data_IF_050952744199
#
_entry.id   IF_050952744199
#
_cell.length_a   1.000
_cell.length_b   1.000
_cell.length_c   1.000
_cell.angle_alpha   90.00
_cell.angle_beta   90.00
_cell.angle_gamma   90.00
#
_symmetry.space_group_name_H-M   'P 1'
#
loop_
_entity.id
_entity.type
_entity.pdbx_description
1 polymer ?
#
# COMPACT_ATOMS: atom_id res chain seq x y z
N UNK A 1 16.86 -0.40 -8.15
CA UNK A 1 16.69 0.89 -8.62
C UNK A 1 17.71 2.07 -8.72
N UNK A 2 18.05 2.90 -9.57
CA UNK A 2 18.17 4.15 -9.40
C UNK A 2 17.02 5.10 -9.43
N UNK A 3 17.23 5.85 -8.37
CA UNK A 3 15.85 6.32 -7.91
C UNK A 3 15.78 7.57 -8.47
N UNK A 4 14.49 7.81 -9.25
CA UNK A 4 14.25 9.04 -10.45
C UNK A 4 15.19 10.06 -10.10
N UNK A 5 15.21 11.30 -10.52
CA UNK A 5 16.15 12.31 -10.77
C UNK A 5 15.12 12.76 -9.86
N UNK A 6 15.17 14.02 -8.70
CA UNK A 6 14.02 14.65 -8.20
C UNK A 6 13.57 15.42 -8.97
N UNK A 7 11.88 15.48 -8.69
CA UNK A 7 11.88 15.93 -9.43
C UNK A 7 10.76 17.74 -8.56
N UNK A 8 11.55 17.75 -7.47
CA UNK A 8 11.07 19.01 -7.06
C UNK A 8 10.42 18.89 -6.17
N UNK A 9 8.91 17.79 -6.28
CA UNK A 9 8.20 17.84 -5.24
C UNK A 9 8.06 16.48 -3.90
N UNK A 10 7.22 16.88 -2.97
CA UNK A 10 7.36 15.52 -2.24
C UNK A 10 6.71 13.96 -3.36
N UNK A 11 6.76 12.80 -1.93
CA UNK A 11 6.75 11.45 -2.71
C UNK A 11 5.67 11.24 -3.55
N UNK A 12 4.44 12.02 -2.89
CA UNK A 12 3.27 11.57 -3.92
C UNK A 12 2.81 12.61 -4.84
N UNK A 13 3.42 13.64 -4.80
CA UNK A 13 3.15 15.43 -5.53
C UNK A 13 3.50 14.91 -6.78
N UNK A 14 3.23 15.85 -7.84
CA UNK A 14 3.62 16.19 -9.34
C UNK A 14 3.55 17.73 -9.41
N UNK A 15 4.40 18.26 -10.31
CA UNK A 15 4.61 19.59 -10.58
C UNK A 15 3.43 19.77 -11.41
N UNK A 16 2.44 20.77 -11.60
CA UNK A 16 1.64 21.04 -12.34
C UNK A 16 2.12 22.48 -12.91
N UNK A 17 3.23 23.09 -12.86
CA UNK A 17 3.03 24.31 -13.50
C UNK A 17 3.79 25.43 -12.40
N UNK A 18 4.71 26.52 -13.01
CA UNK A 18 5.26 27.71 -11.86
C UNK A 18 5.97 27.22 -10.05
N UNK A 19 6.72 26.24 -10.53
CA UNK A 19 6.88 25.51 -8.91
C UNK A 19 6.13 25.13 -7.93
N UNK A 20 5.32 24.95 -8.50
CA UNK A 20 3.43 24.35 -7.50
C UNK A 20 3.69 23.18 -7.78
N UNK A 21 3.23 22.20 -6.55
CA UNK A 21 3.67 21.00 -6.63
C UNK A 21 1.72 20.20 -5.81
N UNK A 22 1.38 19.67 -6.60
CA UNK A 22 0.44 19.00 -6.28
C UNK A 22 0.08 17.09 -5.86
N UNK A 23 -1.10 16.70 -4.84
CA UNK A 23 -1.12 15.23 -4.86
C UNK A 23 -1.48 15.03 -5.72
N UNK A 24 -0.88 13.94 -6.34
CA UNK A 24 -1.32 12.81 -7.03
C UNK A 24 -3.05 12.49 -6.52
N UNK A 25 -4.04 12.10 -7.50
CA UNK A 25 -5.44 11.30 -7.55
C UNK A 25 -6.51 12.38 -6.30
N UNK A 26 -5.78 13.72 -6.35
CA UNK A 26 -6.46 15.11 -5.46
C UNK A 26 -7.55 15.27 -6.37
N UNK A 27 -8.40 15.76 -6.11
CA UNK A 27 -9.38 16.68 -6.47
C UNK A 27 -8.88 17.97 -6.56
N UNK A 28 -8.07 18.19 -5.41
CA UNK A 28 -7.56 19.62 -5.06
C UNK A 28 -6.54 20.58 -6.60
N UNK A 29 -6.88 21.86 -6.83
CA UNK A 29 -6.60 22.58 -7.80
C UNK A 29 -6.71 22.42 -9.07
N UNK A 30 -8.12 21.53 -9.30
CA UNK A 30 -8.56 21.10 -10.20
C UNK A 30 -10.21 21.35 -10.34
N UNK A 31 -10.98 21.82 -11.62
CA UNK A 31 -11.84 22.02 -11.57
C UNK A 31 -12.84 21.16 -11.26
N UNK A 32 -14.72 20.98 -10.63
CA UNK A 32 -15.48 20.57 -10.39
C UNK A 32 -15.33 18.85 -11.09
N UNK A 33 -15.16 17.76 -10.61
CA UNK A 33 -15.29 16.02 -10.85
C UNK A 33 -14.12 16.30 -11.81
N UNK A 34 -12.57 16.96 -11.31
CA UNK A 34 -11.49 16.81 -11.95
C UNK A 34 -10.26 16.41 -10.90
N UNK A 35 -9.36 15.19 -11.15
CA UNK A 35 -8.51 15.13 -10.51
C UNK A 35 -7.00 14.98 -10.98
N UNK A 36 -5.70 15.08 -10.26
CA UNK A 36 -4.50 15.36 -11.00
C UNK A 36 -4.38 13.92 -10.91
N UNK A 37 -3.79 14.00 -12.37
CA UNK A 37 -2.81 12.81 -13.23
C UNK A 37 -1.70 12.94 -13.34
N UNK A 38 -0.71 12.14 -13.58
CA UNK A 38 0.36 12.24 -14.49
C UNK A 38 0.68 12.15 -15.33
N UNK A 39 0.73 13.27 -16.37
CA UNK A 39 1.01 12.40 -17.90
C UNK A 39 2.12 12.08 -18.05
N UNK A 40 2.32 10.98 -18.41
CA UNK A 40 3.09 9.98 -18.86
C UNK A 40 4.31 10.82 -19.48
N UNK A 41 4.22 11.32 -20.95
CA UNK A 41 4.90 12.23 -21.50
C UNK A 41 5.65 13.48 -21.00
N UNK A 42 4.69 14.74 -20.79
CA UNK A 42 5.33 15.88 -19.90
C UNK A 42 5.93 15.81 -18.52
N UNK A 43 5.63 14.58 -17.91
CA UNK A 43 6.13 14.41 -16.33
C UNK A 43 5.22 15.82 -15.65
N UNK A 44 3.91 15.94 -15.79
CA UNK A 44 3.73 17.01 -15.30
C UNK A 44 2.42 16.32 -14.63
N UNK A 45 1.69 16.99 -13.95
CA UNK A 45 0.23 16.88 -13.35
C UNK A 45 -1.02 17.68 -14.09
N UNK A 46 -1.86 16.72 -14.56
CA UNK A 46 -3.12 17.11 -15.54
C UNK A 46 -4.28 17.38 -14.97
N UNK A 47 -5.34 18.12 -15.11
CA UNK A 47 -6.27 18.05 -14.09
C UNK A 47 -7.29 16.98 -15.42
N UNK A 48 -7.99 15.87 -15.43
CA UNK A 48 -8.24 15.02 -16.04
C UNK A 48 -9.71 15.06 -15.33
N UNK A 49 -10.85 14.48 -16.57
CA UNK A 49 -12.32 14.67 -15.93
C UNK A 49 -12.33 12.29 -15.11
N UNK A 50 -13.08 12.99 -13.83
CA UNK A 50 -12.79 11.55 -13.01
C UNK A 50 -14.17 10.92 -14.28
N UNK A 51 -13.65 9.32 -14.07
CA UNK A 51 -14.79 8.87 -15.05
C UNK A 51 -15.64 7.96 -13.90
N UNK A 52 -15.53 7.44 -12.75
CA UNK A 52 -16.59 7.31 -11.50
C UNK A 52 -16.21 7.48 -10.38
N UNK A 53 -17.14 7.04 -9.63
CA UNK A 53 -17.40 7.92 -8.20
C UNK A 53 -15.96 7.70 -7.41
N UNK A 54 -16.29 7.87 -5.82
CA UNK A 54 -15.25 7.93 -5.05
C UNK A 54 -15.16 6.41 -4.51
N UNK A 55 -14.07 5.82 -4.25
CA UNK A 55 -13.73 4.46 -4.44
C UNK A 55 -13.92 3.52 -5.40
N UNK A 56 -13.83 3.77 -6.45
CA UNK A 56 -14.32 3.02 -7.89
C UNK A 56 -13.39 3.43 -9.10
N UNK A 57 -13.22 2.01 -9.62
CA UNK A 57 -12.02 2.48 -10.51
C UNK A 57 -12.43 2.13 -11.98
N UNK A 58 -12.24 2.88 -13.34
CA UNK A 58 -12.97 2.68 -14.37
C UNK A 58 -11.79 1.19 -14.97
N UNK A 59 -12.28 0.31 -15.12
CA UNK A 59 -12.11 -0.45 -15.65
C UNK A 59 -11.70 -0.73 -17.32
N UNK A 60 -10.42 -0.76 -17.79
CA UNK A 60 -10.84 -0.77 -19.13
C UNK A 60 -11.13 -1.76 -19.96
N UNK A 61 -10.90 -3.12 -19.90
CA UNK A 61 -11.44 -4.57 -20.35
C UNK A 61 -12.54 -4.76 -20.65
N UNK A 62 -13.33 -4.23 -19.36
CA UNK A 62 -14.64 -4.51 -19.33
C UNK A 62 -15.79 -3.22 -19.62
N UNK A 63 -14.71 -2.57 -19.94
CA UNK A 63 -15.39 -1.11 -19.88
C UNK A 63 -16.46 -0.43 -18.42
N UNK A 64 -16.50 -0.49 -17.37
CA UNK A 64 -17.26 -0.62 -16.13
C UNK A 64 -16.44 -0.21 -15.05
N UNK A 65 -17.17 0.57 -13.90
CA UNK A 65 -16.62 1.27 -12.84
C UNK A 65 -16.91 0.22 -11.73
N UNK A 66 -15.93 -0.01 -11.00
CA UNK A 66 -16.05 -1.88 -10.29
C UNK A 66 -15.18 -0.78 -8.92
N UNK A 67 -15.84 -1.50 -7.72
CA UNK A 67 -15.33 -1.32 -6.42
C UNK A 67 -14.32 -1.72 -5.96
N UNK A 68 -13.05 -0.93 -5.58
CA UNK A 68 -12.17 -0.99 -5.20
C UNK A 68 -11.66 -2.38 -4.25
N UNK A 69 -12.36 -3.16 -3.96
CA UNK A 69 -12.53 -4.22 -3.00
C UNK A 69 -13.17 -5.80 -3.89
N UNK A 70 -13.84 -5.30 -4.91
CA UNK A 70 -14.68 -5.97 -5.72
C UNK A 70 -14.02 -7.72 -6.15
N UNK A 71 -14.66 -8.53 -5.36
CA UNK A 71 -13.60 -10.06 -5.70
C UNK A 71 -14.06 -9.97 -7.21
N UNK A 72 -13.01 -10.83 -7.61
CA UNK A 72 -12.94 -11.43 -8.72
C UNK A 72 -12.56 -10.67 -10.00
N UNK A 73 -12.07 -9.31 -9.85
CA UNK A 73 -11.41 -8.33 -10.21
C UNK A 73 -10.43 -8.61 -10.84
N UNK A 74 -9.45 -8.73 -9.56
CA UNK A 74 -8.04 -9.03 -9.14
C UNK A 74 -7.57 -10.27 -8.64
N UNK A 75 -6.58 -10.89 -9.48
CA UNK A 75 -6.18 -12.28 -9.28
C UNK A 75 -5.49 -12.59 -8.02
N UNK A 76 -4.98 -13.48 -7.39
CA UNK A 76 -4.34 -13.52 -6.01
C UNK A 76 -4.32 -12.73 -5.13
N UNK A 77 -5.47 -12.37 -4.49
CA UNK A 77 -5.90 -11.89 -3.31
C UNK A 77 -5.03 -10.23 -3.18
N UNK A 78 -4.91 -9.84 -5.09
CA UNK A 78 -4.53 -8.31 -4.80
C UNK A 78 -5.73 -7.86 -5.09
N UNK A 79 -5.81 -6.13 -4.56
CA UNK A 79 -6.83 -5.45 -4.92
C UNK A 79 -6.57 -4.42 -6.06
N UNK A 80 -7.76 -3.89 -6.45
CA UNK A 80 -7.45 -2.70 -7.65
C UNK A 80 -7.24 -1.25 -7.01
N UNK A 81 -6.58 -1.13 -7.64
CA UNK A 81 -6.24 0.37 -7.64
C UNK A 81 -6.01 1.15 -8.63
N UNK A 82 -6.03 2.43 -8.38
CA UNK A 82 -5.28 3.44 -9.95
C UNK A 82 -3.69 4.37 -9.56
N UNK A 83 -3.12 3.76 -10.54
CA UNK A 83 -1.74 4.13 -10.77
C UNK A 83 -1.91 5.82 -10.74
N UNK A 84 -0.42 6.63 -11.34
CA UNK A 84 -0.62 7.55 -11.01
C UNK A 84 -1.28 8.10 -12.57
N UNK A 85 -1.47 7.56 -13.62
CA UNK A 85 -1.91 7.94 -14.74
C UNK A 85 -3.10 7.48 -14.92
N UNK A 86 -3.65 7.06 -14.12
CA UNK A 86 -5.41 6.98 -13.41
C UNK A 86 -5.37 5.63 -14.16
N UNK A 87 -4.60 4.82 -14.62
CA UNK A 87 -5.14 3.13 -14.77
C UNK A 87 -5.25 2.06 -13.66
N UNK A 88 -6.44 1.53 -13.87
CA UNK A 88 -6.78 0.33 -12.67
C UNK A 88 -5.22 -0.47 -13.17
N UNK A 89 -5.10 -0.86 -11.79
CA UNK A 89 -3.73 -1.73 -11.54
C UNK A 89 -4.20 -2.59 -10.79
N UNK A 90 -3.89 -4.19 -10.32
CA UNK A 90 -3.82 -4.84 -9.87
C UNK A 90 -2.87 -4.87 -8.45
N UNK A 91 -2.79 -4.75 -7.34
CA UNK A 91 -1.51 -4.45 -6.65
C UNK A 91 -2.14 -4.78 -5.68
N UNK A 92 -1.05 -5.76 -4.63
CA UNK A 92 -1.03 -5.89 -3.02
C UNK A 92 -1.52 -5.15 -2.17
N UNK A 93 -2.55 -5.47 -1.22
CA UNK A 93 -3.04 -4.59 -0.61
C UNK A 93 -1.90 -4.18 0.60
N UNK A 94 -2.17 -2.66 1.25
CA UNK A 94 -1.03 -1.99 2.32
C UNK A 94 -0.82 -2.73 2.65
N UNK A 95 0.53 -3.35 3.12
CA UNK A 95 1.51 -3.68 4.11
C UNK A 95 0.97 -5.43 3.50
N UNK A 96 0.99 -5.84 2.26
CA UNK A 96 1.42 -6.92 1.61
C UNK A 96 2.46 -6.76 0.84
N UNK A 97 3.08 -7.88 0.54
CA UNK A 97 4.20 -7.60 -0.49
C UNK A 97 3.97 -8.87 -1.38
N UNK A 98 4.04 -9.42 -2.82
CA UNK A 98 4.15 -9.99 -3.94
C UNK A 98 5.01 -11.43 -3.76
N UNK A 99 4.69 -12.38 -3.74
CA UNK A 99 5.35 -13.53 -3.56
C UNK A 99 5.64 -14.22 -4.73
N UNK A 100 6.87 -15.63 -4.85
CA UNK A 100 6.97 -15.71 -6.48
C UNK A 100 5.95 -16.35 -7.44
N UNK A 101 4.64 -16.52 -6.85
CA UNK A 101 3.49 -17.24 -6.95
C UNK A 101 2.41 -15.90 -7.35
N UNK A 102 2.69 -14.55 -7.43
CA UNK A 102 2.00 -13.27 -7.35
C UNK A 102 0.66 -13.11 -6.73
N UNK A 103 0.97 -14.23 -5.55
CA UNK A 103 -0.05 -13.73 -4.46
C UNK A 103 0.41 -12.54 -3.31
N UNK A 104 0.09 -12.39 -2.63
CA UNK A 104 0.23 -11.22 -1.80
C UNK A 104 0.54 -11.72 -0.13
N UNK A 105 1.66 -11.67 0.77
CA UNK A 105 1.70 -11.93 2.05
C UNK A 105 2.26 -11.02 2.90
N UNK A 106 1.89 -10.73 4.12
CA UNK A 106 2.86 -10.12 4.82
C UNK A 106 4.32 -10.30 5.52
N UNK A 107 4.90 -9.65 5.97
CA UNK A 107 5.84 -9.58 6.43
C UNK A 107 6.00 -10.57 7.62
N UNK A 108 6.97 -11.36 7.83
CA UNK A 108 6.95 -12.08 8.98
C UNK A 108 5.86 -13.20 9.36
N UNK A 109 5.26 -13.54 8.29
CA UNK A 109 4.01 -14.98 8.22
C UNK A 109 5.26 -15.93 7.13
N UNK A 110 4.58 -17.25 8.13
CA UNK A 110 5.93 -18.10 6.85
C UNK A 110 5.56 -18.24 5.48
N UNK A 111 4.63 -17.91 4.82
CA UNK A 111 4.36 -17.69 3.71
C UNK A 111 4.77 -18.95 2.56
N UNK A 112 5.38 -18.80 1.66
CA UNK A 112 6.70 -19.47 1.25
C UNK A 112 7.52 -20.02 1.38
N UNK A 113 7.94 -19.51 2.90
CA UNK A 113 9.08 -19.97 3.20
C UNK A 113 9.66 -21.42 4.19
N UNK A 114 11.16 -21.78 4.12
CA UNK A 114 11.68 -23.01 4.47
C UNK A 114 10.57 -22.85 5.90
N UNK A 115 10.71 -24.29 6.77
CA UNK A 115 10.45 -23.93 8.26
C UNK A 115 11.33 -23.46 8.72
N UNK A 116 11.01 -22.89 9.98
CA UNK A 116 11.67 -21.94 11.11
C UNK A 116 11.87 -20.63 10.26
N UNK A 117 11.61 -20.26 8.93
CA UNK A 117 11.58 -18.80 8.49
C UNK A 117 10.56 -18.11 8.22
N UNK A 118 10.53 -17.26 8.11
CA UNK A 118 9.52 -15.94 7.65
C UNK A 118 10.12 -14.69 6.65
N UNK A 119 8.58 -14.39 5.87
CA UNK A 119 9.26 -13.48 4.87
C UNK A 119 9.73 -11.87 5.55
N UNK A 120 10.79 -11.18 5.25
CA UNK A 120 11.04 -10.66 5.82
C UNK A 120 12.25 -9.38 4.52
N UNK A 121 12.01 -8.11 5.20
CA UNK A 121 12.26 -7.12 3.65
C UNK A 121 14.09 -7.16 4.05
N UNK A 122 14.64 -7.49 3.37
CA UNK A 122 16.07 -6.75 3.65
C UNK A 122 16.76 -5.39 2.92
N UNK A 123 16.87 -4.97 4.05
CA UNK A 123 16.97 -3.43 3.50
C UNK A 123 18.36 -2.76 2.75
N UNK A 124 19.59 -3.49 3.47
CA UNK A 124 20.77 -3.75 2.25
C UNK A 124 20.43 -3.88 1.01
N UNK A 125 19.82 -4.79 0.58
CA UNK A 125 19.83 -5.83 -0.84
C UNK A 125 18.26 -4.99 -1.68
N UNK A 126 17.67 -4.19 -0.76
CA UNK A 126 16.11 -4.03 -0.81
C UNK A 126 15.07 -4.92 -1.48
N UNK A 127 15.34 -6.65 -1.63
CA UNK A 127 14.75 -7.46 -1.69
C UNK A 127 13.93 -7.97 -0.39
N UNK A 128 13.15 -8.96 -0.51
CA UNK A 128 12.19 -9.76 0.33
C UNK A 128 12.96 -11.46 0.14
N UNK A 129 13.39 -11.78 1.34
CA UNK A 129 13.59 -12.90 1.24
C UNK A 129 13.27 -13.78 2.54
N UNK A 130 13.13 -15.22 2.70
CA UNK A 130 12.90 -15.66 3.56
C UNK A 130 14.03 -16.11 4.72
N UNK A 131 13.71 -15.20 5.90
CA UNK A 131 15.03 -15.57 7.35
C UNK A 131 14.57 -15.94 8.13
N UNK A 132 15.62 -16.51 9.21
CA UNK A 132 15.15 -17.29 10.31
C UNK A 132 14.03 -15.98 11.51
N UNK A 133 12.76 -16.86 12.06
CA UNK A 133 12.13 -15.96 12.73
C UNK A 133 13.00 -15.27 13.85
N UNK A 134 13.12 -13.76 13.51
CA UNK A 134 13.39 -13.16 14.95
C UNK A 134 12.79 -13.06 16.58
N UNK A 135 11.09 -14.19 16.21
CA UNK A 135 10.69 -14.00 17.13
C UNK A 135 10.87 -15.36 18.29
N UNK A 136 11.73 -15.75 17.94
CA UNK A 136 12.18 -17.43 18.27
C UNK A 136 11.24 -17.88 17.96
N UNK A 137 10.45 -18.76 16.77
CA UNK A 137 9.62 -19.36 16.03
C UNK A 137 8.40 -19.10 17.06
N UNK A 138 7.88 -17.80 17.22
CA UNK A 138 6.53 -17.47 17.72
C UNK A 138 5.62 -17.14 15.84
N UNK A 139 5.95 -16.47 15.22
CA UNK A 139 5.60 -16.65 13.80
C UNK A 139 5.38 -17.77 13.32
N UNK A 140 6.15 -18.69 13.76
CA UNK A 140 6.14 -20.25 12.73
C UNK A 140 4.77 -20.92 13.34
N UNK A 141 4.39 -20.39 14.50
CA UNK A 141 3.41 -21.03 15.33
C UNK A 141 1.83 -20.49 15.70
N UNK A 142 1.91 -19.00 14.50
CA UNK A 142 0.90 -18.26 15.05
C UNK A 142 -0.35 -18.72 14.05
N UNK A 143 -1.45 -18.81 14.91
CA UNK A 143 -2.96 -18.66 14.22
C UNK A 143 -3.55 -18.29 13.13
N UNK A 144 -4.14 -18.77 12.50
CA UNK A 144 -4.71 -18.29 10.95
C UNK A 144 -4.91 -16.85 10.85
N UNK A 145 -5.73 -16.32 11.67
CA UNK A 145 -6.28 -15.31 11.98
C UNK A 145 -4.85 -14.18 12.83
N UNK A 146 -3.85 -14.92 12.99
CA UNK A 146 -3.28 -13.85 14.44
C UNK A 146 -2.06 -13.52 13.57
N UNK A 147 -2.16 -12.39 13.74
CA UNK A 147 -1.02 -11.06 13.46
C UNK A 147 0.15 -11.44 13.27
N UNK A 148 0.91 -11.29 12.54
CA UNK A 148 2.58 -11.74 12.85
C UNK A 148 3.41 -10.49 14.01
N UNK A 149 4.43 -11.34 14.68
CA UNK A 149 4.98 -10.46 15.43
C UNK A 149 6.10 -9.86 15.18
N UNK A 150 6.66 -8.54 14.79
CA UNK A 150 7.61 -7.61 14.57
C UNK A 150 9.15 -7.51 15.51
N UNK A 151 10.11 -7.56 15.53
CA UNK A 151 11.00 -7.01 16.48
C UNK A 151 11.15 -5.63 16.10
N UNK A 152 10.96 -4.69 17.76
CA UNK A 152 11.66 -3.51 17.51
C UNK A 152 12.79 -3.28 17.73
N UNK A 153 13.73 -2.30 18.12
CA UNK A 153 15.19 -2.11 18.58
C UNK A 153 15.52 -2.32 19.69
N UNK A 154 14.27 -2.20 20.53
CA UNK A 154 15.04 -2.63 22.20
C UNK A 154 14.88 -4.13 22.03
N UNK A 155 15.05 -5.24 21.42
CA UNK A 155 14.76 -6.33 21.12
C UNK A 155 14.04 -7.37 21.48
N UNK A 156 12.61 -6.74 21.61
CA UNK A 156 11.55 -7.52 21.98
C UNK A 156 10.80 -7.84 21.20
N UNK A 157 9.79 -8.54 20.79
CA UNK A 157 9.02 -9.06 19.86
C UNK A 157 7.59 -8.44 20.03
N UNK A 158 6.77 -7.58 18.94
CA UNK A 158 5.38 -7.22 19.24
C UNK A 158 4.61 -7.22 18.10
N UNK A 159 3.07 -7.62 18.61
CA UNK A 159 2.32 -8.10 17.28
C UNK A 159 1.60 -6.72 16.87
N UNK A 160 1.73 -7.42 15.47
CA UNK A 160 1.00 -5.83 14.08
C UNK A 160 -0.49 -5.45 15.48
N UNK A 161 -0.66 -4.12 15.10
CA UNK A 161 -2.13 -4.21 15.79
C UNK A 161 -2.16 -4.53 17.09
N UNK A 162 -1.19 -4.52 17.86
CA UNK A 162 -1.21 -4.80 19.72
C UNK A 162 -0.90 -3.17 20.13
N UNK A 163 -1.93 -2.13 20.35
CA UNK A 163 -1.89 -1.39 20.72
C UNK A 163 -1.59 -1.88 22.07
N UNK A 164 -0.13 -1.37 22.86
CA UNK A 164 -0.03 -1.64 24.42
C UNK A 164 -0.72 -0.15 24.77
N UNK A 165 -1.58 -0.01 25.70
CA UNK A 165 -2.31 0.48 26.87
C UNK A 165 -1.01 0.52 27.86
N UNK A 166 0.02 1.56 26.99
CA UNK A 166 0.69 1.52 28.26
C UNK A 166 0.17 2.20 29.48
N UNK A 167 -0.17 1.56 30.30
CA UNK A 167 -0.89 2.52 31.65
C UNK A 167 -0.65 3.83 31.93
N UNK A 168 -1.05 5.37 31.61
CA UNK A 168 -1.54 6.50 31.58
C UNK A 168 -1.62 7.76 30.51
N UNK A 169 -2.50 7.49 30.34
CA UNK A 169 -3.14 8.72 29.27
C UNK A 169 -3.16 8.31 27.65
N UNK A 170 -4.54 8.36 27.46
CA UNK A 170 -5.15 8.28 26.51
C UNK A 170 -4.97 9.64 25.67
N UNK A 171 -4.42 9.68 24.28
CA UNK A 171 -4.61 10.64 23.48
C UNK A 171 -5.07 9.51 22.47
N UNK A 172 -6.75 9.65 22.40
CA UNK A 172 -7.45 9.13 21.04
C UNK A 172 -7.37 10.37 19.96
N UNK A 173 -6.53 10.07 18.86
CA UNK A 173 -7.13 10.92 18.21
C UNK A 173 -7.61 9.62 16.56
N UNK A 174 -9.12 9.71 16.36
CA UNK A 174 -10.15 9.13 15.66
C UNK A 174 -10.98 9.18 15.66
N UNK A 175 -11.61 9.67 14.85
CA UNK A 175 -12.96 10.30 15.00
C UNK A 175 -14.20 9.07 14.93
N UNK A 176 -14.92 8.71 15.84
CA UNK A 176 -16.23 8.13 15.66
C UNK A 176 -16.82 8.89 14.48
N UNK A 177 -17.20 7.60 13.35
CA UNK A 177 -18.59 7.71 12.65
C UNK A 177 -19.71 7.87 12.92
N UNK A 178 -20.89 8.97 13.42
CA UNK A 178 -22.25 8.58 13.17
C UNK A 178 -23.07 8.79 12.27
N UNK A 179 -23.89 8.08 11.81
CA UNK A 179 -25.49 7.94 11.69
C UNK A 179 -25.97 6.99 11.79
#
# INVERSE_FOLDING_TARGET
GKDDPPDGCGRYEVPIGDDECAPLLSTEHCPYNHWILLNSKTKLGECVPRLCEEDRVYVESDQMCHDINEVGICPNNKRLYLNAAGHAVCDCPDGMFPGPNGMCHFLYEPSFCPEGSVLQFDRPTKTLGCKPDPCGSVNTKLWPDDLPFAPLDDGYCYQFNEVRIITGILYLYGVLGSI
#
